data_IF_991759770163
#
_entry.id   IF_991759770163
#
_cell.length_a   1.000
_cell.length_b   1.000
_cell.length_c   1.000
_cell.angle_alpha   90.00
_cell.angle_beta   90.00
_cell.angle_gamma   90.00
#
_symmetry.space_group_name_H-M   'P 1'
#
loop_
_entity.id
_entity.type
_entity.pdbx_description
1 polymer ?
#
# COMPACT_ATOMS: atom_id res chain seq x y z
N UNK A 1 10.29 2.43 9.13
CA UNK A 1 9.39 0.63 8.60
C UNK A 1 10.04 -0.21 9.89
N UNK A 2 11.02 -0.67 9.55
CA UNK A 2 11.23 -1.86 10.60
C UNK A 2 11.13 -1.72 11.92
N UNK A 3 11.39 -0.60 12.73
CA UNK A 3 11.40 -0.43 13.91
C UNK A 3 9.22 -0.50 14.15
N UNK A 4 9.13 0.25 13.33
CA UNK A 4 7.67 0.54 13.16
C UNK A 4 6.57 -1.24 13.13
N UNK A 5 7.11 -1.67 12.11
CA UNK A 5 7.03 -2.91 11.98
C UNK A 5 7.00 -4.05 12.90
N UNK A 6 8.14 -3.96 13.45
CA UNK A 6 8.35 -4.54 14.70
C UNK A 6 7.65 -4.47 15.99
N UNK A 7 7.46 -3.44 16.26
CA UNK A 7 7.12 -2.44 17.24
C UNK A 7 5.55 -3.04 17.53
N UNK A 8 4.47 -3.72 16.44
CA UNK A 8 3.38 -4.06 15.95
C UNK A 8 3.47 -5.53 15.48
N UNK A 9 4.33 -6.30 15.82
CA UNK A 9 4.53 -7.77 15.74
C UNK A 9 4.10 -8.27 14.44
N UNK A 10 4.69 -7.34 13.53
CA UNK A 10 4.64 -7.91 11.77
C UNK A 10 6.00 -7.66 11.27
N UNK A 11 6.51 -8.89 10.84
CA UNK A 11 7.40 -8.57 9.68
C UNK A 11 6.83 -7.95 8.35
N UNK A 12 8.79 -6.84 7.78
CA UNK A 12 8.23 -6.14 6.84
C UNK A 12 8.65 -6.93 5.68
N UNK A 13 7.62 -7.02 4.43
CA UNK A 13 7.60 -7.70 3.61
C UNK A 13 8.91 -6.53 2.44
N UNK A 14 8.50 -5.65 1.87
CA UNK A 14 9.11 -4.79 1.75
C UNK A 14 8.38 -3.10 1.51
N UNK A 15 9.48 -2.06 1.07
CA UNK A 15 9.04 -0.77 0.95
C UNK A 15 8.81 -0.40 -0.58
N UNK A 16 8.09 0.49 -0.88
CA UNK A 16 7.29 0.90 -2.41
C UNK A 16 7.99 2.47 -2.15
N UNK A 17 8.79 3.19 -3.34
CA UNK A 17 8.74 4.39 -3.05
C UNK A 17 7.32 4.84 -4.41
N UNK A 18 6.74 5.98 -4.21
CA UNK A 18 6.59 6.95 -4.88
C UNK A 18 6.73 8.35 -5.45
N UNK A 19 6.85 8.44 -6.86
CA UNK A 19 7.24 9.72 -7.29
C UNK A 19 5.95 10.45 -6.82
N UNK A 20 5.72 11.79 -7.19
CA UNK A 20 4.89 12.66 -6.63
C UNK A 20 3.67 12.29 -7.87
N UNK A 21 2.38 12.68 -7.50
CA UNK A 21 1.60 12.22 -8.68
C UNK A 21 1.31 13.04 -9.78
N UNK A 22 1.57 12.23 -11.05
CA UNK A 22 1.75 14.03 -11.92
C UNK A 22 0.84 13.74 -13.04
N UNK A 23 -0.09 12.62 -12.82
CA UNK A 23 -1.56 12.45 -13.36
C UNK A 23 -2.41 11.86 -12.85
N UNK A 24 -3.39 11.47 -13.24
CA UNK A 24 -5.01 10.85 -13.25
C UNK A 24 -4.55 9.41 -13.20
N UNK A 25 -3.77 8.71 -13.92
CA UNK A 25 -3.03 7.48 -14.27
C UNK A 25 -2.67 6.73 -13.45
N UNK A 26 -2.97 5.31 -12.74
CA UNK A 26 -2.59 4.33 -11.85
C UNK A 26 -1.41 3.84 -11.69
N UNK A 27 -0.66 4.63 -10.88
CA UNK A 27 1.39 4.70 -11.06
C UNK A 27 1.64 3.17 -10.55
N UNK A 28 2.92 2.94 -11.27
CA UNK A 28 3.25 1.52 -11.60
C UNK A 28 3.75 0.85 -10.11
N UNK A 29 4.24 1.49 -9.21
CA UNK A 29 3.86 1.03 -7.16
C UNK A 29 2.91 0.43 -7.01
N UNK A 30 1.59 0.38 -7.86
CA UNK A 30 0.24 -0.25 -6.44
C UNK A 30 0.22 -1.39 -7.68
N UNK A 31 0.98 -1.68 -8.95
CA UNK A 31 0.71 -2.89 -9.74
C UNK A 31 1.38 -3.99 -9.33
N UNK A 32 3.20 -2.99 -8.86
CA UNK A 32 3.93 -4.29 -8.20
C UNK A 32 3.23 -4.62 -6.62
N UNK A 33 3.23 -3.78 -6.09
CA UNK A 33 2.66 -3.42 -4.53
C UNK A 33 1.36 -5.13 -4.66
N UNK A 34 0.40 -5.52 -5.60
CA UNK A 34 -0.44 -6.41 -6.21
C UNK A 34 -0.10 -7.11 -6.38
N UNK A 35 1.28 -7.27 -6.63
CA UNK A 35 2.07 -8.88 -7.01
C UNK A 35 2.59 -9.44 -6.20
N UNK A 36 3.21 -8.25 -5.29
CA UNK A 36 4.04 -8.50 -4.26
C UNK A 36 3.11 -8.92 -3.24
N UNK A 37 2.15 -8.60 -2.71
CA UNK A 37 0.97 -9.43 -1.61
C UNK A 37 0.73 -10.27 -1.81
N UNK A 38 0.79 -10.64 -3.64
CA UNK A 38 0.35 -12.23 -3.53
C UNK A 38 1.43 -13.34 -3.13
N UNK A 39 2.47 -12.77 -3.67
CA UNK A 39 3.81 -13.05 -3.97
C UNK A 39 4.32 -13.81 -2.40
N UNK A 40 3.88 -12.76 -1.51
CA UNK A 40 4.84 -12.94 -0.12
C UNK A 40 3.70 -13.88 0.79
N UNK A 41 2.28 -14.03 0.46
CA UNK A 41 1.28 -13.83 0.72
C UNK A 41 0.92 -13.18 2.46
N UNK A 42 1.28 -11.83 2.14
CA UNK A 42 1.22 -10.90 3.20
C UNK A 42 -0.75 -10.99 3.23
N UNK A 43 -1.05 -10.67 4.23
CA UNK A 43 -2.63 -10.92 4.95
C UNK A 43 -2.87 -9.64 5.46
N UNK A 44 -1.59 -8.06 5.21
CA UNK A 44 -1.65 -7.20 5.58
C UNK A 44 -0.85 -6.28 5.00
N UNK A 45 -1.23 -5.04 4.26
CA UNK A 45 -0.64 -3.87 4.03
C UNK A 45 -0.56 -2.39 5.01
N UNK A 46 0.00 -1.67 5.32
CA UNK A 46 0.52 -0.36 6.05
C UNK A 46 0.52 0.53 4.86
N UNK A 47 -0.02 1.92 4.96
CA UNK A 47 0.42 2.87 4.04
C UNK A 47 0.80 4.22 5.93
N UNK A 48 1.92 4.99 5.19
CA UNK A 48 1.47 6.25 5.70
C UNK A 48 0.85 7.69 5.64
N UNK A 49 0.03 8.57 5.89
CA UNK A 49 -0.63 9.36 5.78
C UNK A 49 -0.17 10.29 4.44
N UNK A 50 -1.63 10.37 3.47
CA UNK A 50 -0.71 10.85 2.21
C UNK A 50 -0.10 9.78 1.04
N UNK A 51 0.01 8.93 1.16
CA UNK A 51 0.72 7.98 0.20
C UNK A 51 -0.69 7.30 0.06
N UNK A 52 -0.87 6.41 -1.05
CA UNK A 52 -1.91 6.21 -1.92
C UNK A 52 -3.33 7.02 -1.70
N UNK A 53 -3.01 8.25 -0.90
CA UNK A 53 -4.26 9.35 -0.64
C UNK A 53 -4.26 10.61 -1.52
N UNK A 54 -2.82 10.48 -1.73
CA UNK A 54 -2.56 11.92 -2.54
C UNK A 54 -3.15 11.59 -4.09
N UNK A 55 -3.67 10.90 -4.99
CA UNK A 55 -4.20 10.86 -5.64
C UNK A 55 -4.99 11.39 -6.48
N UNK A 56 -5.39 12.07 -7.57
CA UNK A 56 -6.94 12.39 -8.30
C UNK A 56 -8.12 11.17 -7.70
N UNK A 57 -7.69 9.73 -7.95
CA UNK A 57 -8.67 8.91 -7.84
C UNK A 57 -9.01 9.08 -6.43
N UNK A 58 -10.33 8.59 -6.03
CA UNK A 58 -10.48 8.81 -4.33
C UNK A 58 -9.89 7.68 -3.63
N UNK A 59 -9.53 7.91 -3.03
CA UNK A 59 -8.32 6.47 -1.83
C UNK A 59 -9.66 5.79 -1.62
N UNK A 60 -10.77 5.84 -1.18
CA UNK A 60 -11.71 4.29 -1.18
C UNK A 60 -11.33 3.42 -2.32
N UNK A 61 -11.29 3.96 -3.38
CA UNK A 61 -11.62 3.32 -4.88
C UNK A 61 -10.36 2.18 -4.81
N UNK A 62 -9.21 3.36 -4.57
CA UNK A 62 -7.50 2.72 -4.89
C UNK A 62 -7.45 1.70 -3.39
N UNK A 63 -7.93 1.92 -2.27
CA UNK A 63 -7.86 0.62 -1.23
C UNK A 63 -8.78 -0.34 -1.43
N UNK A 64 -9.86 -0.37 -2.14
CA UNK A 64 -10.70 -1.37 -2.73
C UNK A 64 -10.26 -2.12 -3.84
N UNK A 65 -9.30 -1.40 -4.52
CA UNK A 65 -8.95 -2.16 -6.04
C UNK A 65 -7.59 -2.93 -5.46
N UNK A 66 -6.72 -2.39 -4.38
CA UNK A 66 -5.53 -3.24 -3.71
C UNK A 66 -6.33 -4.94 -3.12
N UNK A 67 -7.23 -4.59 -1.98
CA UNK A 67 -7.84 -5.41 -1.57
C UNK A 67 -8.32 -6.16 -2.04
N UNK A 68 -8.95 -5.86 -3.18
CA UNK A 68 -9.93 -7.37 -4.23
C UNK A 68 -8.21 -7.65 -5.04
N UNK A 69 -6.75 -7.28 -5.23
CA UNK A 69 -6.19 -8.13 -6.29
C UNK A 69 -5.40 -8.20 -5.21
N UNK A 70 -5.16 -8.37 -4.63
CA UNK A 70 -3.69 -8.36 -3.44
C UNK A 70 -3.65 -9.74 -2.80
N UNK A 71 -5.18 -9.68 -2.15
CA UNK A 71 -5.26 -10.84 -1.13
C UNK A 71 -5.18 -10.04 0.39
N UNK A 72 -4.85 -8.76 0.46
CA UNK A 72 -4.31 -8.41 1.58
C UNK A 72 -5.44 -7.24 2.22
N UNK A 73 -5.30 -7.16 3.68
CA UNK A 73 -6.52 -6.00 4.48
C UNK A 73 -5.24 -4.81 3.86
N UNK A 74 -5.86 -3.61 3.84
CA UNK A 74 -5.16 -2.48 3.29
C UNK A 74 -5.75 -1.62 4.25
N UNK A 75 -4.89 -1.04 5.53
CA UNK A 75 -5.26 0.02 5.90
C UNK A 75 -4.33 1.39 6.28
N UNK A 76 -4.07 2.54 6.92
CA UNK A 76 -3.60 3.63 7.14
C UNK A 76 -2.76 3.72 8.69
N UNK A 77 -1.44 3.83 8.44
CA UNK A 77 -1.33 4.02 10.02
C UNK A 77 -1.88 5.53 10.39
N UNK A 78 -2.32 5.84 11.17
CA UNK A 78 -2.57 7.19 11.85
C UNK A 78 -1.85 7.12 13.20
N UNK A 79 -0.89 8.29 13.19
CA UNK A 79 0.20 8.71 13.64
C UNK A 79 -0.50 9.12 15.44
#
# INVERSE_FOLDING_TARGET
MNAAAADHGHELATVFYEDSPQSATLPEAFAELTIECRRSGAHAVFTLPGYLGGMAVPRICLLDFLAARGNAQVGELVA
#
